data_IF_096201190272
#
_entry.id   IF_096201190272
#
_cell.length_a   1.000
_cell.length_b   1.000
_cell.length_c   1.000
_cell.angle_alpha   90.00
_cell.angle_beta   90.00
_cell.angle_gamma   90.00
#
_symmetry.space_group_name_H-M   'P 1'
#
loop_
_entity.id
_entity.type
_entity.pdbx_description
1 polymer ?
#
# COMPACT_ATOMS: atom_id res chain seq x y z
N UNK A 1 -44.56 37.63 -36.51
CA UNK A 1 -43.84 36.52 -37.09
C UNK A 1 -42.97 36.07 -36.10
N UNK A 2 -43.19 34.57 -36.03
CA UNK A 2 -42.52 33.88 -35.19
C UNK A 2 -40.93 33.26 -35.91
N UNK A 3 -40.26 33.70 -35.42
CA UNK A 3 -39.06 33.69 -35.59
C UNK A 3 -37.98 33.17 -34.68
N UNK A 4 -37.67 31.95 -34.55
CA UNK A 4 -36.14 30.91 -33.39
C UNK A 4 -34.95 30.83 -33.63
N UNK A 5 -34.40 32.01 -33.53
CA UNK A 5 -33.23 32.13 -33.73
C UNK A 5 -32.14 31.16 -32.78
N UNK A 6 -31.33 30.22 -33.13
CA UNK A 6 -30.12 29.48 -32.55
C UNK A 6 -28.93 30.02 -32.98
N UNK A 7 -28.25 30.20 -31.88
CA UNK A 7 -26.63 30.46 -32.17
C UNK A 7 -26.46 29.63 -31.54
N UNK A 8 -25.00 28.79 -32.30
CA UNK A 8 -23.75 28.01 -31.96
C UNK A 8 -22.44 28.13 -32.03
N UNK A 9 -21.95 28.18 -31.31
CA UNK A 9 -20.36 28.47 -31.40
C UNK A 9 -19.59 27.60 -31.41
N UNK A 10 -18.37 27.07 -32.23
CA UNK A 10 -17.83 25.91 -32.20
C UNK A 10 -16.19 26.22 -32.47
N UNK A 11 -15.33 25.64 -31.92
CA UNK A 11 -14.39 26.21 -31.54
C UNK A 11 -13.12 24.80 -31.95
N UNK A 12 -12.21 24.91 -32.62
CA UNK A 12 -11.19 23.52 -32.57
C UNK A 12 -10.25 24.05 -31.60
N UNK A 13 -9.42 23.35 -30.73
CA UNK A 13 -8.10 23.30 -29.81
C UNK A 13 -7.66 21.79 -29.87
N UNK A 14 -6.28 22.40 -30.02
CA UNK A 14 -5.13 20.77 -29.50
C UNK A 14 -4.44 21.31 -28.54
N UNK A 15 -4.15 19.96 -27.85
CA UNK A 15 -3.63 20.00 -26.28
C UNK A 15 -1.78 20.25 -26.53
N UNK A 16 -1.19 21.44 -26.38
CA UNK A 16 -0.24 21.84 -26.19
C UNK A 16 0.83 21.53 -24.75
N UNK A 17 1.55 20.25 -25.01
CA UNK A 17 2.64 19.53 -24.39
C UNK A 17 3.49 20.32 -23.41
N UNK A 18 3.84 21.38 -24.41
CA UNK A 18 5.22 22.21 -23.78
C UNK A 18 4.69 23.28 -22.58
N UNK A 19 3.32 23.53 -22.84
CA UNK A 19 2.76 24.95 -22.23
C UNK A 19 1.37 24.31 -21.40
N UNK A 20 1.06 22.83 -21.39
CA UNK A 20 0.55 22.36 -20.75
C UNK A 20 -1.03 22.55 -20.84
N UNK A 21 -1.13 23.54 -22.03
CA UNK A 21 -2.91 24.28 -22.17
C UNK A 21 -3.42 24.16 -23.89
N UNK A 22 -4.72 24.68 -23.60
CA UNK A 22 -5.20 24.50 -24.76
C UNK A 22 -5.33 25.46 -25.70
N UNK A 23 -4.85 25.20 -26.70
CA UNK A 23 -4.76 26.47 -28.02
C UNK A 23 -5.76 26.16 -29.26
N UNK A 24 -5.60 27.07 -29.93
CA UNK A 24 -6.52 27.30 -31.40
C UNK A 24 -5.56 27.35 -32.50
N UNK A 25 -4.20 27.68 -32.07
CA UNK A 25 -3.27 28.33 -33.61
C UNK A 25 -3.36 26.82 -34.28
N UNK A 26 -3.60 27.29 -35.49
CA UNK A 26 -3.22 26.13 -36.24
C UNK A 26 -5.05 25.27 -36.60
N UNK A 27 -5.46 25.38 -36.35
CA UNK A 27 -6.98 24.76 -36.11
C UNK A 27 -8.00 25.57 -36.27
N UNK A 28 -8.61 25.44 -37.77
CA UNK A 28 -10.09 26.41 -37.71
C UNK A 28 -11.16 25.54 -37.96
N UNK A 29 -11.83 25.88 -37.36
CA UNK A 29 -13.60 25.55 -37.65
C UNK A 29 -13.75 25.53 -39.28
N UNK A 30 -14.37 24.67 -40.03
CA UNK A 30 -14.38 24.13 -41.43
C UNK A 30 -15.77 24.13 -41.85
N UNK A 31 -16.29 24.94 -42.99
CA UNK A 31 -17.89 24.94 -43.55
C UNK A 31 -18.38 23.91 -43.22
N UNK A 32 -18.35 22.58 -42.99
CA UNK A 32 -19.14 21.57 -42.85
C UNK A 32 -19.46 21.69 -41.61
N UNK A 33 -19.00 22.40 -40.74
CA UNK A 33 -19.57 22.35 -39.32
C UNK A 33 -21.66 22.73 -39.07
N UNK A 34 -21.59 21.82 -38.25
CA UNK A 34 -23.78 22.02 -38.39
C UNK A 34 -23.74 21.85 -36.72
N UNK A 35 -24.56 21.58 -36.26
CA UNK A 35 -25.49 21.50 -34.51
C UNK A 35 -24.96 20.09 -33.87
N UNK A 36 -24.59 19.33 -34.72
CA UNK A 36 -24.59 17.81 -35.04
C UNK A 36 -22.91 17.37 -34.90
N UNK A 37 -22.33 18.15 -35.59
CA UNK A 37 -21.04 18.05 -36.07
C UNK A 37 -20.61 19.23 -36.25
N UNK A 38 -18.79 18.85 -36.00
CA UNK A 38 -18.01 19.97 -35.79
C UNK A 38 -16.51 19.14 -36.96
N UNK A 39 -16.44 20.43 -37.65
CA UNK A 39 -15.61 19.83 -39.11
C UNK A 39 -14.42 20.70 -38.22
N UNK A 40 -13.08 20.15 -38.38
CA UNK A 40 -12.54 21.18 -37.44
C UNK A 40 -11.06 20.81 -38.95
N UNK A 41 -10.27 22.03 -39.63
CA UNK A 41 -9.25 21.95 -40.35
C UNK A 41 -7.90 22.48 -39.74
N UNK A 42 -7.49 21.17 -39.48
CA UNK A 42 -5.94 21.90 -38.88
C UNK A 42 -4.68 21.56 -39.95
N UNK A 43 -3.59 22.53 -39.27
CA UNK A 43 -2.05 22.08 -40.95
C UNK A 43 -1.57 21.57 -39.69
N UNK A 44 -1.82 21.06 -38.68
CA UNK A 44 -0.72 19.71 -37.68
C UNK A 44 -1.82 18.43 -37.31
N UNK A 45 -0.77 17.55 -36.79
CA UNK A 45 -1.20 16.39 -36.86
C UNK A 45 -1.44 16.01 -35.21
N UNK A 46 -1.55 17.28 -34.32
CA UNK A 46 -1.78 16.88 -33.21
C UNK A 46 -3.16 16.19 -32.62
N UNK A 47 -3.81 15.87 -31.62
CA UNK A 47 -4.76 15.26 -30.79
C UNK A 47 -5.68 16.79 -30.79
N UNK A 48 -6.32 16.59 -31.83
CA UNK A 48 -7.45 17.91 -31.80
C UNK A 48 -8.62 17.81 -31.33
N UNK A 49 -9.74 18.42 -30.96
CA UNK A 49 -10.80 18.34 -30.67
C UNK A 49 -12.02 19.52 -31.11
N UNK A 50 -12.73 19.52 -30.89
CA UNK A 50 -14.66 20.98 -31.22
C UNK A 50 -14.27 21.22 -29.70
N UNK A 51 -13.97 22.52 -29.32
CA UNK A 51 -14.83 23.00 -27.60
C UNK A 51 -16.17 22.77 -27.48
N UNK A 52 -16.76 22.46 -28.40
CA UNK A 52 -18.22 21.87 -27.88
C UNK A 52 -18.52 20.25 -27.99
N UNK A 53 -17.62 19.81 -27.88
CA UNK A 53 -17.48 18.17 -28.31
C UNK A 53 -16.23 17.32 -27.01
N UNK A 54 -15.48 18.18 -26.76
CA UNK A 54 -14.26 18.05 -26.09
C UNK A 54 -14.74 16.83 -24.58
N UNK A 55 -15.80 17.29 -24.01
CA UNK A 55 -16.10 16.35 -23.27
C UNK A 55 -17.04 15.71 -23.70
N UNK A 56 -16.83 14.39 -23.78
CA UNK A 56 -17.65 13.14 -24.85
C UNK A 56 -18.52 13.47 -23.06
N UNK A 57 -19.77 13.44 -23.07
CA UNK A 57 -20.73 13.39 -21.68
C UNK A 57 -20.88 12.34 -21.97
N UNK A 58 -20.58 11.54 -20.13
CA UNK A 58 -20.87 10.37 -20.48
C UNK A 58 -22.14 9.75 -20.10
N UNK A 59 -22.58 8.22 -20.98
CA UNK A 59 -23.39 7.94 -21.69
C UNK A 59 -24.56 8.14 -20.31
N UNK A 60 -26.08 8.26 -20.20
CA UNK A 60 -26.59 8.38 -19.53
C UNK A 60 -26.89 6.79 -18.75
N UNK A 61 -26.51 6.18 -17.55
CA UNK A 61 -26.40 5.26 -17.26
C UNK A 61 -28.13 4.89 -16.93
N UNK A 62 -28.82 4.33 -17.55
CA UNK A 62 -30.00 3.55 -17.17
C UNK A 62 -30.15 2.39 -16.11
N UNK A 63 -29.60 2.59 -15.05
CA UNK A 63 -29.42 1.67 -14.05
C UNK A 63 -30.64 0.53 -13.81
N UNK A 64 -32.18 1.17 -14.36
CA UNK A 64 -32.62 0.34 -13.92
C UNK A 64 -33.42 -0.64 -15.27
N UNK A 65 -33.04 0.21 -16.52
CA UNK A 65 -33.03 -0.68 -17.18
C UNK A 65 -31.59 -1.79 -17.58
N UNK A 66 -31.01 -1.51 -17.00
CA UNK A 66 -29.31 -2.34 -16.85
C UNK A 66 -30.02 -3.80 -16.08
N UNK A 67 -30.36 -3.58 -14.99
CA UNK A 67 -30.97 -4.53 -14.15
C UNK A 67 -32.36 -5.17 -14.70
N UNK A 68 -33.09 -4.95 -16.08
CA UNK A 68 -33.84 -5.62 -16.68
C UNK A 68 -33.15 -6.41 -18.58
N UNK A 69 -31.88 -5.78 -18.40
CA UNK A 69 -31.35 -6.47 -19.45
C UNK A 69 -30.23 -7.76 -18.54
N UNK A 70 -30.06 -7.88 -17.37
CA UNK A 70 -30.00 -9.02 -16.74
C UNK A 70 -30.50 -10.14 -16.67
N UNK A 71 -31.38 -10.61 -17.97
CA UNK A 71 -32.14 -11.70 -18.56
C UNK A 71 -31.08 -12.74 -18.89
N UNK A 72 -30.79 -14.06 -18.62
CA UNK A 72 -30.20 -14.85 -19.02
C UNK A 72 -30.15 -15.53 -20.46
N UNK A 73 -31.17 -14.83 -20.72
CA UNK A 73 -31.52 -15.17 -22.37
C UNK A 73 -30.89 -14.36 -23.51
N UNK A 74 -31.23 -13.01 -22.88
CA UNK A 74 -31.01 -12.00 -23.78
C UNK A 74 -29.14 -11.42 -23.97
N UNK A 75 -28.27 -11.41 -22.68
CA UNK A 75 -26.78 -11.26 -22.75
C UNK A 75 -25.99 -11.87 -21.65
N UNK A 76 -26.14 -13.37 -21.70
CA UNK A 76 -25.71 -14.74 -20.98
C UNK A 76 -23.95 -14.16 -20.72
N UNK A 77 -23.57 -13.60 -21.91
CA UNK A 77 -21.76 -12.96 -21.24
C UNK A 77 -21.96 -12.34 -20.00
N UNK A 78 -22.72 -11.56 -20.15
CA UNK A 78 -22.30 -10.48 -18.86
C UNK A 78 -22.50 -11.09 -17.60
N UNK A 79 -23.36 -11.65 -17.66
CA UNK A 79 -24.27 -12.22 -16.04
C UNK A 79 -22.82 -13.86 -15.82
N UNK A 80 -22.42 -14.36 -16.82
CA UNK A 80 -21.22 -15.23 -16.72
C UNK A 80 -20.10 -14.46 -15.88
N UNK A 81 -19.80 -13.18 -16.83
CA UNK A 81 -18.42 -12.24 -16.24
C UNK A 81 -18.85 -11.82 -14.84
N UNK A 82 -19.82 -11.50 -14.89
CA UNK A 82 -20.28 -11.04 -13.33
C UNK A 82 -19.91 -11.90 -12.21
N UNK A 83 -20.71 -13.30 -12.75
CA UNK A 83 -20.51 -14.21 -11.56
C UNK A 83 -19.19 -15.15 -11.26
N UNK A 84 -18.50 -14.59 -12.85
CA UNK A 84 -16.83 -15.39 -12.41
C UNK A 84 -16.14 -14.38 -11.31
N UNK A 85 -16.51 -13.04 -11.80
CA UNK A 85 -15.72 -11.67 -10.80
C UNK A 85 -16.52 -11.90 -9.63
N UNK A 86 -17.29 -12.10 -9.20
CA UNK A 86 -17.91 -12.32 -8.18
C UNK A 86 -17.18 -13.58 -6.88
N UNK A 87 -18.05 -14.89 -7.98
CA UNK A 87 -16.61 -16.01 -7.48
C UNK A 87 -14.86 -15.77 -7.34
N UNK A 88 -14.37 -15.18 -8.19
CA UNK A 88 -13.17 -15.08 -7.84
C UNK A 88 -13.07 -14.11 -6.60
N UNK A 89 -13.62 -12.94 -6.89
CA UNK A 89 -13.83 -12.43 -5.12
C UNK A 89 -13.62 -13.00 -4.08
N UNK A 90 -14.81 -13.99 -3.82
CA UNK A 90 -15.59 -14.98 -2.77
C UNK A 90 -13.95 -15.92 -2.73
N UNK A 91 -13.18 -17.04 -3.38
CA UNK A 91 -12.26 -17.44 -3.06
C UNK A 91 -10.85 -16.55 -2.99
N UNK A 92 -10.86 -15.10 -3.51
CA UNK A 92 -9.84 -14.45 -2.87
C UNK A 92 -9.87 -14.14 -0.85
N UNK A 93 -11.21 -13.81 -1.20
CA UNK A 93 -11.78 -13.28 0.45
C UNK A 93 -11.74 -14.51 1.08
N UNK A 94 -11.85 -15.65 1.30
CA UNK A 94 -11.77 -16.75 1.94
C UNK A 94 -10.58 -17.15 2.21
N UNK A 95 -9.42 -16.99 0.88
CA UNK A 95 -8.23 -17.24 1.17
C UNK A 95 -7.51 -16.14 2.22
N UNK A 96 -7.67 -14.75 1.76
CA UNK A 96 -7.21 -13.49 2.59
C UNK A 96 -7.76 -13.85 3.92
N UNK A 97 -8.83 -13.96 4.37
CA UNK A 97 -9.33 -14.06 5.81
C UNK A 97 -8.91 -15.36 6.55
N UNK A 98 -8.38 -16.73 5.56
CA UNK A 98 -7.61 -17.45 6.34
C UNK A 98 -5.94 -17.12 6.66
N UNK A 99 -5.39 -16.12 5.71
CA UNK A 99 -4.28 -15.46 6.03
C UNK A 99 -4.06 -14.42 7.02
N UNK A 100 -5.03 -13.94 7.18
CA UNK A 100 -5.55 -12.86 8.44
C UNK A 100 -5.19 -13.45 9.66
N UNK A 101 -6.30 -14.46 9.40
CA UNK A 101 -6.21 -15.48 10.97
C UNK A 101 -4.80 -15.94 11.24
N UNK A 102 -4.41 -16.22 10.45
CA UNK A 102 -2.68 -17.14 10.43
C UNK A 102 -1.82 -15.55 10.85
N UNK A 103 -2.03 -14.59 10.80
CA UNK A 103 -1.14 -13.77 10.90
C UNK A 103 -1.26 -12.51 12.70
N UNK A 104 -2.65 -12.97 12.71
CA UNK A 104 -3.50 -12.66 14.15
C UNK A 104 -2.74 -14.05 15.40
N UNK A 105 -2.37 -14.88 14.90
CA UNK A 105 -1.54 -15.60 15.80
C UNK A 105 -0.04 -15.63 15.71
N UNK A 106 0.11 -14.65 14.63
CA UNK A 106 1.87 -14.26 15.04
C UNK A 106 1.79 -12.85 15.77
N UNK A 107 0.85 -11.75 15.88
CA UNK A 107 0.90 -10.93 16.15
C UNK A 107 0.65 -10.76 18.03
N UNK A 108 1.32 -10.95 18.97
CA UNK A 108 0.94 -11.04 20.06
C UNK A 108 1.91 -9.73 21.21
N UNK A 109 1.78 -10.24 22.44
CA UNK A 109 2.65 -9.39 23.56
C UNK A 109 3.01 -10.79 24.32
N UNK A 110 4.39 -10.60 24.79
CA UNK A 110 4.57 -11.90 25.80
C UNK A 110 4.98 -11.20 26.95
N UNK A 111 4.54 -11.67 28.21
CA UNK A 111 4.89 -10.70 29.35
C UNK A 111 6.28 -11.63 29.49
N UNK A 112 7.77 -10.96 29.63
CA UNK A 112 8.88 -11.58 30.51
C UNK A 112 9.36 -12.21 31.43
N UNK A 113 9.47 -12.73 31.95
CA UNK A 113 10.49 -12.78 33.29
C UNK A 113 10.86 -11.77 33.52
N UNK A 114 10.13 -11.34 34.80
CA UNK A 114 10.78 -9.95 35.56
C UNK A 114 12.08 -9.91 36.49
N UNK A 115 12.44 -9.25 36.97
CA UNK A 115 13.34 -9.58 38.25
C UNK A 115 13.06 -10.56 39.13
N UNK A 116 14.07 -11.43 39.26
CA UNK A 116 13.63 -12.08 40.89
C UNK A 116 13.55 -12.35 41.85
N UNK A 117 13.83 -10.95 42.21
CA UNK A 117 14.57 -10.48 43.87
C UNK A 117 13.61 -9.12 43.80
N UNK A 118 12.30 -8.77 43.03
CA UNK A 118 11.49 -7.20 43.65
C UNK A 118 10.02 -7.53 43.09
N UNK A 119 9.04 -6.88 43.60
CA UNK A 119 8.09 -6.88 43.25
C UNK A 119 7.94 -5.19 41.96
N UNK A 120 7.69 -6.05 41.00
CA UNK A 120 7.72 -5.39 39.31
C UNK A 120 6.67 -4.61 38.98
N UNK A 121 6.97 -3.07 39.67
CA UNK A 121 5.76 -1.96 40.08
C UNK A 121 5.99 -0.98 38.00
N UNK A 122 6.91 -1.25 37.47
CA UNK A 122 6.70 -0.74 35.90
C UNK A 122 7.17 -2.08 34.97
N UNK A 123 6.28 -1.54 33.56
CA UNK A 123 6.28 -2.30 32.44
C UNK A 123 7.12 -1.46 31.65
N UNK A 124 8.03 -2.09 30.70
CA UNK A 124 8.78 -1.58 29.44
C UNK A 124 8.22 -2.42 28.20
N UNK A 125 7.64 -1.97 27.15
CA UNK A 125 7.12 -2.70 26.16
C UNK A 125 8.41 -2.93 24.89
N UNK A 126 8.92 -3.88 24.84
CA UNK A 126 9.78 -4.01 23.44
C UNK A 126 9.59 -4.91 22.00
N UNK A 127 9.63 -4.44 21.25
CA UNK A 127 9.47 -4.41 19.80
C UNK A 127 10.33 -4.41 19.34
N UNK A 128 10.43 -5.43 18.63
CA UNK A 128 11.69 -6.06 18.08
C UNK A 128 11.21 -6.40 16.92
N UNK A 129 12.18 -5.80 15.55
CA UNK A 129 11.51 -5.65 14.11
C UNK A 129 12.76 -6.17 13.52
N UNK A 130 12.76 -7.76 13.14
CA UNK A 130 13.81 -8.17 12.18
C UNK A 130 13.60 -8.35 10.32
N UNK A 131 14.62 -7.76 10.56
CA UNK A 131 14.83 -7.27 8.81
C UNK A 131 14.28 -8.12 7.94
N UNK A 132 13.93 -8.19 6.44
CA UNK A 132 12.84 -8.55 5.33
C UNK A 132 13.85 -9.06 4.40
N UNK A 133 15.03 -9.35 4.32
CA UNK A 133 16.14 -9.79 4.04
C UNK A 133 15.86 -11.30 4.12
N UNK A 134 16.52 -11.77 2.51
CA UNK A 134 16.66 -13.13 2.72
C UNK A 134 17.21 -13.48 4.09
N UNK A 135 16.87 -14.67 4.87
CA UNK A 135 17.14 -15.49 5.91
C UNK A 135 17.90 -14.47 7.10
N UNK A 136 17.19 -13.43 7.25
CA UNK A 136 17.55 -12.47 8.19
C UNK A 136 16.57 -12.93 9.48
N UNK A 137 16.19 -13.98 9.78
CA UNK A 137 15.69 -14.93 11.01
C UNK A 137 16.46 -15.70 11.94
N UNK A 138 16.44 -15.63 13.25
CA UNK A 138 17.05 -16.35 13.82
C UNK A 138 16.27 -17.33 14.69
N UNK A 139 17.24 -18.84 14.95
CA UNK A 139 17.07 -19.50 15.60
C UNK A 139 17.80 -19.38 17.11
N UNK A 140 18.60 -18.47 17.45
CA UNK A 140 19.66 -18.39 18.78
C UNK A 140 18.30 -17.72 19.71
N UNK A 141 19.20 -18.11 20.62
CA UNK A 141 18.50 -16.98 22.15
C UNK A 141 18.96 -15.84 21.90
N UNK A 142 18.09 -15.02 22.09
CA UNK A 142 18.30 -13.12 21.70
C UNK A 142 18.65 -12.62 23.29
N UNK A 143 18.96 -12.16 23.59
CA UNK A 143 18.78 -11.76 24.87
C UNK A 143 18.87 -9.74 25.06
N UNK A 144 18.10 -9.26 25.98
CA UNK A 144 18.78 -7.43 26.06
C UNK A 144 18.84 -7.04 27.48
N UNK A 145 19.23 -5.86 27.58
CA UNK A 145 19.38 -5.02 28.77
C UNK A 145 19.21 -3.43 28.39
N UNK A 146 17.94 -3.13 28.98
CA UNK A 146 17.84 -1.85 28.86
C UNK A 146 18.49 -0.67 29.54
N UNK A 147 18.79 0.17 29.06
CA UNK A 147 20.15 1.26 29.83
C UNK A 147 19.12 2.76 29.67
N UNK A 148 19.05 3.09 30.98
CA UNK A 148 18.03 4.92 31.17
C UNK A 148 19.45 5.65 32.09
N UNK A 149 18.80 6.48 32.61
CA UNK A 149 19.09 7.30 33.83
C UNK A 149 18.98 6.79 34.81
N UNK A 150 17.82 6.23 35.24
CA UNK A 150 17.54 5.02 36.59
C UNK A 150 18.88 3.80 36.66
N UNK A 151 19.31 3.68 35.45
CA UNK A 151 20.70 2.39 35.81
C UNK A 151 20.17 1.50 34.50
N UNK A 152 20.70 0.37 34.48
CA UNK A 152 20.56 -0.58 33.92
C UNK A 152 19.88 -1.86 34.32
N UNK A 153 18.83 -2.33 33.75
CA UNK A 153 18.16 -3.46 33.72
C UNK A 153 18.71 -5.10 33.98
N UNK A 154 17.88 -6.21 34.42
CA UNK A 154 19.34 -7.53 34.19
C UNK A 154 19.32 -7.43 32.67
N UNK A 155 20.18 -8.86 32.41
CA UNK A 155 19.98 -9.55 31.20
C UNK A 155 18.91 -10.29 31.00
N UNK A 156 17.97 -9.87 29.81
CA UNK A 156 16.15 -10.60 29.90
C UNK A 156 16.10 -11.19 28.93
N UNK A 157 16.55 -12.43 28.70
CA UNK A 157 16.07 -13.72 27.54
C UNK A 157 14.59 -13.16 27.02
N UNK A 158 14.62 -13.26 25.54
CA UNK A 158 13.18 -12.93 24.65
C UNK A 158 12.88 -14.24 24.37
N UNK A 159 11.65 -14.71 25.23
CA UNK A 159 11.80 -15.85 24.92
C UNK A 159 10.05 -15.70 24.93
N UNK A 160 9.13 -16.84 23.96
CA UNK A 160 7.86 -17.15 23.62
C UNK A 160 7.91 -18.33 23.53
N UNK A 161 6.73 -18.98 24.42
CA UNK A 161 6.19 -20.34 24.23
C UNK A 161 5.47 -20.72 23.10
N UNK A 162 4.09 -19.88 23.00
CA UNK A 162 3.20 -19.67 22.10
C UNK A 162 3.41 -19.07 20.58
N UNK A 163 4.36 -18.66 20.37
CA UNK A 163 4.67 -17.47 18.83
C UNK A 163 6.21 -17.84 18.60
N UNK A 164 6.42 -18.05 16.93
CA UNK A 164 7.39 -18.42 16.38
C UNK A 164 8.03 -16.72 16.53
N UNK A 165 9.13 -16.40 17.15
CA UNK A 165 9.93 -15.25 17.20
C UNK A 165 10.81 -14.74 16.72
N UNK A 166 11.37 -13.63 16.28
CA UNK A 166 12.65 -13.14 15.56
C UNK A 166 12.51 -14.36 13.83
N UNK A 167 11.07 -14.09 13.07
CA UNK A 167 11.62 -14.27 11.79
C UNK A 167 11.44 -13.33 11.02
N UNK A 168 11.58 -13.88 9.47
CA UNK A 168 12.62 -12.70 8.49
C UNK A 168 11.05 -12.04 8.06
N UNK A 169 11.51 -10.36 8.14
CA UNK A 169 10.25 -9.38 7.99
C UNK A 169 9.27 -9.16 9.21
N UNK A 170 9.71 -9.91 11.15
CA UNK A 170 8.71 -10.50 11.84
C UNK A 170 8.76 -9.32 12.68
N UNK A 171 7.75 -9.16 13.62
CA UNK A 171 7.61 -7.88 14.43
C UNK A 171 7.21 -8.53 15.55
N UNK A 172 7.91 -8.76 16.74
CA UNK A 172 7.58 -9.39 17.71
C UNK A 172 7.94 -8.04 19.36
N UNK A 173 6.58 -8.37 20.06
CA UNK A 173 6.28 -7.74 21.26
C UNK A 173 6.49 -8.39 22.45
N UNK A 174 7.43 -7.88 23.08
CA UNK A 174 7.92 -7.87 24.45
C UNK A 174 7.13 -7.13 26.01
N UNK A 175 6.77 -7.94 27.06
CA UNK A 175 6.65 -6.83 27.71
C UNK A 175 7.30 -7.26 28.96
N UNK A 176 8.44 -6.39 29.48
CA UNK A 176 9.16 -6.73 30.39
C UNK A 176 8.96 -5.71 32.01
N UNK A 177 8.60 -6.41 32.69
CA UNK A 177 8.45 -6.25 34.26
C UNK A 177 9.57 -5.44 34.81
N UNK A 178 9.87 -4.61 35.22
CA UNK A 178 11.16 -4.06 35.84
C UNK A 178 11.16 -3.93 37.34
N UNK A 179 11.93 -3.59 38.46
CA UNK A 179 11.65 -3.70 39.92
C UNK A 179 12.14 -2.12 40.35
N UNK A 180 12.22 -1.50 39.30
CA UNK A 180 12.70 -0.10 38.81
C UNK A 180 11.97 0.57 37.90
N UNK A 181 12.45 1.87 38.13
CA UNK A 181 12.39 2.70 36.95
C UNK A 181 13.42 3.08 36.43
N UNK A 182 13.97 2.97 35.27
CA UNK A 182 14.87 3.36 34.37
C UNK A 182 15.04 4.68 33.93
N UNK A 183 14.19 5.57 34.40
CA UNK A 183 14.23 7.14 33.50
C UNK A 183 14.19 7.00 32.02
N UNK A 184 14.59 8.18 32.01
CA UNK A 184 14.95 8.50 29.83
C UNK A 184 15.95 7.35 29.72
N UNK A 185 15.02 6.02 28.47
CA UNK A 185 15.86 5.06 28.17
C UNK A 185 17.12 5.81 27.11
N UNK A 186 18.51 6.11 27.16
CA UNK A 186 18.88 6.28 26.05
C UNK A 186 19.72 5.15 25.69
N UNK A 187 20.00 4.01 26.00
CA UNK A 187 20.59 2.87 24.96
C UNK A 187 20.15 1.77 25.13
N UNK A 188 20.11 0.35 24.79
CA UNK A 188 19.88 -0.80 25.02
C UNK A 188 21.31 -1.95 24.29
N UNK A 189 21.23 -2.75 24.75
CA UNK A 189 22.56 -3.68 24.71
C UNK A 189 21.49 -5.15 24.75
N UNK A 190 21.70 -5.78 23.14
CA UNK A 190 21.51 -6.82 22.46
C UNK A 190 22.29 -8.13 21.99
N UNK A 191 22.27 -9.07 22.88
CA UNK A 191 23.18 -10.42 21.77
C UNK A 191 22.33 -11.43 21.90
N UNK A 192 22.97 -12.10 20.76
CA UNK A 192 22.35 -13.55 21.20
C UNK A 192 23.33 -14.98 21.41
N UNK A 193 22.93 -16.55 22.14
CA UNK A 193 24.29 -17.03 22.35
C UNK A 193 25.02 -17.55 20.93
N UNK A 194 24.56 -17.55 19.72
CA UNK A 194 25.01 -18.07 18.97
C UNK A 194 24.69 -19.42 18.59
N UNK A 195 23.23 -20.08 19.18
CA UNK A 195 22.68 -21.34 19.06
C UNK A 195 22.02 -21.79 18.19
N UNK A 196 21.77 -22.84 18.05
CA UNK A 196 21.11 -23.72 16.94
C UNK A 196 21.42 -23.50 15.34
N UNK A 197 20.69 -24.19 14.19
CA UNK A 197 21.26 -24.00 12.69
C UNK A 197 21.38 -23.07 11.86
N UNK A 198 20.59 -21.64 12.60
CA UNK A 198 20.66 -20.50 11.79
C UNK A 198 20.94 -19.53 12.53
N UNK A 199 22.16 -19.26 13.53
CA UNK A 199 22.16 -18.23 14.51
C UNK A 199 22.27 -16.85 13.96
N UNK A 200 22.62 -16.86 12.83
CA UNK A 200 22.78 -15.33 11.77
C UNK A 200 21.02 -14.36 12.09
N UNK A 201 21.21 -13.03 12.50
CA UNK A 201 20.13 -12.46 12.68
C UNK A 201 20.26 -10.70 12.06
N UNK A 202 19.47 -10.64 11.12
CA UNK A 202 19.55 -8.84 10.77
C UNK A 202 18.20 -8.47 11.46
N UNK A 203 19.06 -7.94 12.39
CA UNK A 203 18.19 -6.64 13.20
C UNK A 203 17.84 -5.59 12.44
N UNK A 204 16.87 -5.05 12.84
CA UNK A 204 16.53 -4.09 11.93
C UNK A 204 16.39 -2.69 12.85
N UNK A 205 15.22 -2.96 13.55
CA UNK A 205 15.43 -1.58 15.30
C UNK A 205 14.69 -2.34 16.15
N UNK A 206 14.96 -1.70 17.44
CA UNK A 206 14.01 -1.92 18.90
C UNK A 206 13.38 -0.73 19.02
N UNK A 207 12.36 -0.58 19.48
CA UNK A 207 10.97 0.30 19.55
C UNK A 207 10.94 -0.59 21.31
N UNK A 208 11.18 0.48 22.26
CA UNK A 208 11.05 0.24 24.02
C UNK A 208 9.82 1.14 23.72
N UNK A 209 9.16 1.29 24.45
CA UNK A 209 7.65 2.08 25.25
C UNK A 209 7.71 2.20 26.55
N UNK A 210 7.87 2.84 27.55
CA UNK A 210 7.50 2.86 28.65
C UNK A 210 5.76 3.23 28.61
N UNK A 211 5.38 1.80 29.72
CA UNK A 211 4.00 2.12 29.46
C UNK A 211 3.81 2.66 30.54
N UNK A 212 4.28 3.29 31.86
CA UNK A 212 4.23 4.30 32.74
C UNK A 212 3.81 5.61 32.74
N UNK A 213 4.83 6.50 31.48
CA UNK A 213 4.13 7.38 30.90
C UNK A 213 4.51 7.62 29.60
N UNK A 214 4.21 6.61 28.64
CA UNK A 214 3.98 6.33 27.32
C UNK A 214 4.93 7.01 26.22
N UNK A 215 6.62 7.20 26.92
CA UNK A 215 7.25 7.95 26.36
C UNK A 215 8.12 6.26 25.15
N UNK A 216 8.25 6.84 23.97
CA UNK A 216 9.23 5.62 22.82
C UNK A 216 10.24 6.12 22.77
N UNK A 217 11.13 5.36 22.36
CA UNK A 217 12.63 5.54 22.03
C UNK A 217 12.63 4.45 21.03
N UNK A 218 13.86 4.58 20.58
CA UNK A 218 13.64 3.95 18.75
C UNK A 218 14.75 4.08 18.79
N UNK A 219 15.71 2.88 18.99
CA UNK A 219 17.38 2.07 18.34
C UNK A 219 17.17 1.74 17.11
N UNK A 220 18.18 2.25 16.52
CA UNK A 220 18.40 1.41 15.15
C UNK A 220 19.73 0.84 14.79
N UNK A 221 19.61 -0.36 14.30
CA UNK A 221 20.56 -1.41 13.93
C UNK A 221 21.01 -1.55 12.65
N UNK A 222 19.95 -1.90 11.38
CA UNK A 222 19.93 -2.33 10.23
C UNK A 222 21.39 -3.27 9.95
N UNK A 223 21.98 -4.00 10.87
CA UNK A 223 22.90 -5.14 10.58
C UNK A 223 22.84 -6.55 11.13
N UNK A 224 23.59 -7.25 10.24
CA UNK A 224 23.62 -8.33 10.45
C UNK A 224 24.74 -8.82 12.12
N UNK A 225 24.17 -9.00 13.35
CA UNK A 225 24.77 -9.89 14.42
C UNK A 225 24.78 -11.72 14.22
N UNK A 226 25.91 -11.86 13.39
CA UNK A 226 26.28 -13.13 13.20
C UNK A 226 28.01 -13.17 12.95
N UNK A 227 28.26 -14.33 13.16
CA UNK A 227 29.87 -14.96 13.14
C UNK A 227 30.43 -14.86 11.84
N UNK A 228 29.75 -14.87 11.05
CA UNK A 228 29.78 -15.22 9.41
C UNK A 228 29.65 -13.70 8.78
N UNK A 229 28.83 -13.06 8.88
CA UNK A 229 28.22 -11.86 8.48
C UNK A 229 28.50 -10.59 9.18
N UNK A 230 28.36 -9.38 8.48
CA UNK A 230 28.51 -8.03 9.00
C UNK A 230 30.20 -8.49 9.49
N UNK A 231 29.86 -7.25 11.04
CA UNK A 231 31.35 -6.91 11.65
C UNK A 231 32.00 -8.76 12.48
N UNK A 232 31.17 -9.95 12.40
CA UNK A 232 31.37 -10.56 12.85
C UNK A 232 30.84 -10.62 14.40
N UNK A 233 30.51 -9.65 14.69
CA UNK A 233 29.80 -9.88 15.93
C UNK A 233 28.31 -10.07 16.70
N UNK A 234 28.02 -10.95 17.68
CA UNK A 234 26.52 -11.63 17.93
C UNK A 234 25.87 -10.43 19.01
N UNK A 235 26.66 -9.34 19.45
CA UNK A 235 26.44 -8.35 20.40
C UNK A 235 26.06 -6.92 19.83
N UNK A 236 25.24 -6.31 20.16
CA UNK A 236 25.44 -4.49 20.01
C UNK A 236 25.12 -4.03 21.30
N UNK A 237 25.43 -2.99 21.33
CA UNK A 237 24.78 -1.55 21.94
C UNK A 237 24.28 -0.76 21.29
N UNK A 238 23.03 0.02 21.04
CA UNK A 238 22.33 0.72 20.58
C UNK A 238 21.92 1.88 20.93
N UNK A 239 22.19 3.23 20.21
CA UNK A 239 21.80 4.32 21.07
C UNK A 239 20.28 4.89 20.60
N UNK A 240 19.81 5.62 21.48
CA UNK A 240 18.58 5.88 21.14
C UNK A 240 18.29 7.21 20.07
N UNK A 241 17.79 6.50 19.00
CA UNK A 241 18.05 6.87 17.58
C UNK A 241 16.93 8.49 17.72
N UNK A 242 17.59 9.88 16.94
CA UNK A 242 17.48 11.02 17.41
C UNK A 242 15.36 11.21 16.00
N UNK A 243 14.99 11.71 16.04
CA UNK A 243 13.26 11.76 14.98
C UNK A 243 13.89 11.93 13.14
N UNK A 244 15.24 13.12 13.37
CA UNK A 244 15.95 12.90 12.82
C UNK A 244 16.23 11.74 11.52
N UNK A 245 16.75 10.76 12.47
CA UNK A 245 17.28 9.36 11.98
C UNK A 245 16.37 8.77 11.48
N UNK A 246 15.26 8.65 12.13
CA UNK A 246 14.33 7.97 12.35
C UNK A 246 13.14 8.15 10.96
N UNK A 247 13.27 9.45 10.35
CA UNK A 247 12.33 10.06 9.28
C UNK A 247 13.16 9.90 8.15
N UNK A 248 14.91 9.85 7.98
CA UNK A 248 16.08 10.08 6.95
C UNK A 248 15.73 8.25 6.35
N UNK A 249 15.35 6.94 7.21
CA UNK A 249 15.49 5.85 7.44
C UNK A 249 14.17 5.50 6.57
N UNK A 250 13.04 6.12 7.33
CA UNK A 250 11.43 5.88 7.02
C UNK A 250 11.69 6.34 5.24
N UNK A 251 12.28 7.85 5.12
CA UNK A 251 12.38 7.66 3.78
C UNK A 251 13.01 6.93 2.65
N UNK A 252 14.12 6.17 3.32
CA UNK A 252 14.89 5.74 2.56
C UNK A 252 13.87 3.77 2.62
N UNK A 253 13.26 3.68 3.54
CA UNK A 253 12.50 2.49 2.69
C UNK A 253 11.31 2.97 2.19
N UNK A 254 10.73 4.11 2.54
CA UNK A 254 9.82 4.47 1.80
C UNK A 254 9.72 4.37 0.35
N UNK A 255 10.87 4.88 -0.07
CA UNK A 255 11.60 5.19 -2.02
C UNK A 255 11.89 3.90 -2.26
N UNK A 256 12.09 2.88 -1.07
CA UNK A 256 12.62 1.79 -1.86
C UNK A 256 11.12 0.60 -2.12
N UNK A 257 10.59 1.22 -1.06
CA UNK A 257 8.86 0.40 -0.79
C UNK A 257 7.87 0.89 -2.29
N UNK A 258 8.25 2.23 -2.29
CA UNK A 258 7.07 2.97 -3.70
C UNK A 258 8.35 2.79 -4.71
N UNK A 259 9.09 2.28 -5.18
CA UNK A 259 10.15 1.90 -6.23
C UNK A 259 9.55 0.75 -6.82
N UNK A 260 9.18 -0.27 -5.30
CA UNK A 260 8.74 -2.11 -5.28
C UNK A 260 7.52 -1.56 -5.58
N UNK A 261 6.59 -0.85 -5.23
CA UNK A 261 5.23 -0.82 -5.54
C UNK A 261 5.04 0.65 -6.77
N UNK A 262 5.64 1.09 -7.10
CA UNK A 262 5.62 1.15 -8.77
C UNK A 262 5.81 0.33 -9.44
N UNK A 263 6.69 -0.56 -9.71
CA UNK A 263 6.97 -1.50 -10.33
C UNK A 263 5.96 -2.69 -10.03
N UNK A 264 5.06 -2.82 -9.45
CA UNK A 264 4.18 -3.85 -8.57
C UNK A 264 2.57 -4.07 -8.88
N UNK A 265 2.17 -4.79 -9.56
CA UNK A 265 0.61 -4.24 -9.54
C UNK A 265 -0.05 -4.60 -8.09
N UNK A 266 -1.03 -3.84 -7.92
CA UNK A 266 -2.25 -3.52 -6.50
C UNK A 266 -2.58 -5.00 -6.03
N UNK A 267 -2.19 -6.21 -6.40
CA UNK A 267 -2.33 -6.92 -6.18
C UNK A 267 -1.10 -7.69 -5.11
N UNK A 268 -0.06 -7.16 -5.37
CA UNK A 268 1.43 -7.34 -4.33
C UNK A 268 1.34 -7.07 -2.93
N UNK A 269 0.42 -5.81 -2.69
CA UNK A 269 -0.27 -5.44 -1.29
C UNK A 269 -1.06 -6.36 -0.79
N UNK A 270 -1.68 -7.03 -1.34
CA UNK A 270 -2.74 -8.13 -0.94
C UNK A 270 -1.73 -9.61 -0.21
N UNK A 271 -0.52 -9.74 -1.10
CA UNK A 271 0.05 -11.15 -1.05
C UNK A 271 1.21 -10.66 0.33
N UNK A 272 1.53 -9.56 -0.13
CA UNK A 272 2.80 -8.82 0.55
C UNK A 272 2.59 -8.23 2.10
N UNK A 273 1.52 -8.34 2.35
CA UNK A 273 0.95 -7.45 3.60
C UNK A 273 1.76 -8.24 4.81
N UNK A 274 2.56 -7.43 5.96
CA UNK A 274 3.11 -7.52 7.01
C UNK A 274 2.26 -7.66 7.89
N UNK A 275 2.31 -8.86 8.92
CA UNK A 275 1.12 -9.59 10.23
C UNK A 275 0.99 -8.17 10.95
N UNK A 276 1.79 -7.10 11.32
CA UNK A 276 1.63 -5.92 12.13
C UNK A 276 0.74 -4.88 11.04
N UNK A 277 0.30 -4.84 9.96
CA UNK A 277 -0.33 -4.09 9.21
C UNK A 277 -2.04 -3.56 10.03
N UNK A 278 -2.60 -2.37 9.81
CA UNK A 278 -3.51 -2.27 10.40
C UNK A 278 -4.59 -2.86 9.74
N UNK A 279 -4.31 -2.20 8.13
CA UNK A 279 -5.39 -2.67 6.57
C UNK A 279 -5.19 -4.12 6.72
N UNK A 280 -6.26 -4.84 7.01
CA UNK A 280 -6.05 -6.41 6.34
C UNK A 280 -6.08 -6.83 4.94
N UNK A 281 -5.47 -7.98 4.54
CA UNK A 281 -5.79 -8.12 3.34
C UNK A 281 -6.97 -8.69 2.77
N UNK A 282 -8.31 -8.69 3.48
CA UNK A 282 -9.40 -8.56 2.78
C UNK A 282 -9.84 -7.02 2.49
N UNK A 283 -9.31 -6.25 3.37
CA UNK A 283 -9.81 -4.91 3.10
C UNK A 283 -9.25 -4.04 1.72
N UNK A 284 -7.83 -5.07 1.73
CA UNK A 284 -6.81 -4.45 0.51
C UNK A 284 -7.83 -5.57 -0.90
N UNK A 285 -7.88 -6.26 -1.20
CA UNK A 285 -8.66 -7.22 -2.00
C UNK A 285 -10.17 -6.56 -2.12
N UNK A 286 -10.76 -5.78 -1.50
CA UNK A 286 -12.04 -4.95 -1.26
C UNK A 286 -11.87 -3.59 -2.30
N UNK A 287 -10.82 -3.24 -2.04
CA UNK A 287 -10.35 -1.90 -2.64
C UNK A 287 -9.64 -2.18 -4.02
N UNK A 288 -8.78 -3.11 -4.36
CA UNK A 288 -9.02 -3.98 -5.73
C UNK A 288 -9.61 -3.77 -6.63
N UNK A 289 -10.96 -4.48 -6.36
CA UNK A 289 -12.21 -4.43 -6.58
C UNK A 289 -13.30 -3.53 -7.07
N UNK A 290 -13.06 -2.82 -5.84
CA UNK A 290 -13.38 -1.24 -6.23
C UNK A 290 -13.39 -0.84 -7.31
N UNK A 291 -11.93 -0.40 -7.12
CA UNK A 291 -10.99 0.24 -8.34
C UNK A 291 -11.32 -0.81 -9.18
N UNK A 292 -11.12 -1.78 -9.79
CA UNK A 292 -11.62 -2.25 -10.88
C UNK A 292 -12.97 -2.37 -11.40
N UNK A 293 -13.97 -2.25 -10.56
CA UNK A 293 -15.72 -2.31 -10.84
C UNK A 293 -15.55 -0.85 -11.02
N UNK A 294 -14.86 0.25 -10.76
CA UNK A 294 -14.85 2.06 -10.96
C UNK A 294 -14.44 2.02 -12.10
N UNK A 295 -13.48 1.23 -13.14
CA UNK A 295 -12.66 1.20 -14.15
C UNK A 295 -13.97 0.47 -15.29
N UNK A 296 -14.28 -0.71 -14.54
CA UNK A 296 -15.28 -0.97 -16.16
C UNK A 296 -16.80 0.07 -15.87
N UNK A 297 -17.01 0.55 -14.95
CA UNK A 297 -18.50 1.64 -15.32
C UNK A 297 -17.65 2.49 -15.64
N UNK A 298 -16.55 3.19 -15.60
CA UNK A 298 -16.37 4.39 -16.26
C UNK A 298 -15.60 4.23 -17.92
N UNK A 299 -15.09 2.91 -18.13
CA UNK A 299 -15.44 2.38 -19.60
C UNK A 299 -16.41 2.17 -20.05
N UNK A 300 -17.87 2.01 -19.68
CA UNK A 300 -19.21 1.42 -20.04
C UNK A 300 -19.56 3.21 -20.20
N UNK A 301 -19.18 4.52 -19.23
CA UNK A 301 -19.62 5.62 -19.49
C UNK A 301 -19.10 6.26 -20.58
N UNK A 302 -18.15 6.02 -21.18
CA UNK A 302 -17.31 6.79 -21.81
C UNK A 302 -17.82 5.52 -23.22
N UNK A 303 -17.42 4.51 -23.74
CA UNK A 303 -17.65 4.03 -24.84
C UNK A 303 -18.93 3.08 -25.09
N UNK A 304 -20.08 3.13 -24.33
CA UNK A 304 -21.04 3.23 -25.21
C UNK A 304 -21.25 1.64 -24.94
N UNK A 305 -22.72 1.33 -25.78
CA UNK A 305 -23.43 0.58 -26.69
C UNK A 305 -23.61 0.54 -28.28
N UNK A 306 -22.92 -0.14 -29.11
CA UNK A 306 -23.08 0.14 -30.62
C UNK A 306 -24.09 1.20 -31.41
N UNK A 307 -24.92 1.01 -30.58
CA UNK A 307 -26.41 2.15 -31.31
C UNK A 307 -26.24 3.40 -31.25
N UNK A 308 -25.41 3.84 -30.00
CA UNK A 308 -25.15 5.68 -30.15
C UNK A 308 -23.45 6.23 -31.13
N UNK A 309 -23.02 5.19 -31.72
CA UNK A 309 -21.68 5.47 -33.10
C UNK A 309 -22.97 5.61 -34.20
N UNK A 310 -22.92 6.71 -34.55
CA UNK A 310 -23.01 6.92 -35.77
C UNK A 310 -21.85 7.02 -36.31
N UNK A 311 -21.51 6.22 -37.26
CA UNK A 311 -20.09 6.06 -38.35
C UNK A 311 -19.92 7.47 -39.26
N UNK A 312 -19.22 8.58 -38.54
CA UNK A 312 -19.21 9.66 -39.63
C UNK A 312 -19.09 8.95 -41.20
N UNK A 313 -19.91 9.65 -42.30
CA UNK A 313 -19.97 9.27 -43.56
C UNK A 313 -18.23 9.73 -44.10
N UNK A 314 -17.98 8.14 -44.86
CA UNK A 314 -16.65 8.87 -45.60
C UNK A 314 -16.63 9.98 -46.04
N UNK A 315 -15.41 10.44 -45.95
CA UNK A 315 -15.12 11.95 -46.38
C UNK A 315 -14.24 11.11 -47.80
N UNK A 316 -14.78 11.69 -49.07
CA UNK A 316 -14.28 11.61 -49.98
C UNK A 316 -13.70 12.83 -50.49
N UNK A 317 -12.28 12.21 -50.44
CA UNK A 317 -11.65 13.50 -50.44
C UNK A 317 -10.86 13.91 -52.17
N UNK A 318 -11.61 13.40 -52.47
CA UNK A 318 -11.31 13.50 -54.00
C UNK A 318 -12.79 14.09 -54.68
N UNK A 319 -13.89 14.28 -54.07
CA UNK A 319 -15.44 14.66 -55.05
C UNK A 319 -16.32 13.86 -55.55
#
# INVERSE_FOLDING_TARGET
>A
LNYTVQIYSTQCLYFNEEIEDFRSDGCQPGPLTNTSLSHCRCDHLTAFGSGFQFFIAPNKLNILKAFQTLNFKENPVVLIALSVVVGIYLLTVIWARRKDRQDTKKVGATILRGDQNGFNDHFYQIIVLTGSRSQASTSARVFLTLIGEGGKSGPHELEDNNRTIFREGGVDTFILPTSRHLGSLYAVHVWHDNTGPCPSWFLDKIILQDLSDGKKYSFLCQRWLAVEEGDGRVDCLLSSATDKQISTLSQVFSSQTSKAFNDGHLWCSVVGRPAYSPFTRVQRVSCCLSLLLCTMVTNIMFFGREADFSKPPPVDILG
#
